data_IF_771329282560
#
_entry.id   IF_771329282560
#
_cell.length_a   1.000
_cell.length_b   1.000
_cell.length_c   1.000
_cell.angle_alpha   90.00
_cell.angle_beta   90.00
_cell.angle_gamma   90.00
#
_symmetry.space_group_name_H-M   'P 1'
#
loop_
_entity.id
_entity.type
_entity.pdbx_description
1 polymer ?
#
# COMPACT_ATOMS: atom_id res chain seq x y z
N UNK A 1 -18.73 -10.35 -12.73
CA UNK A 1 -17.78 -9.46 -12.39
C UNK A 1 -16.92 -7.87 -13.44
N UNK A 2 -17.28 -7.05 -12.30
CA UNK A 2 -17.18 -5.74 -13.70
C UNK A 2 -15.39 -5.45 -14.46
N UNK A 3 -16.12 -5.41 -15.73
CA UNK A 3 -14.38 -5.32 -16.37
C UNK A 3 -13.72 -3.85 -15.68
N UNK A 4 -12.25 -4.58 -15.63
CA UNK A 4 -11.11 -3.32 -14.80
C UNK A 4 -10.06 -2.83 -16.02
N UNK A 5 -10.28 -1.96 -16.64
CA UNK A 5 -9.41 -1.13 -17.36
C UNK A 5 -7.94 -2.17 -17.11
N UNK A 6 -6.67 -2.28 -18.24
CA UNK A 6 -5.44 -2.74 -18.49
C UNK A 6 -5.01 -1.59 -17.60
N UNK A 7 -4.57 -2.69 -16.74
CA UNK A 7 -3.12 -1.52 -16.39
C UNK A 7 -1.96 -1.35 -16.65
N UNK A 8 -1.29 -0.30 -16.68
CA UNK A 8 0.13 -0.12 -17.48
C UNK A 8 1.35 -1.03 -17.05
N UNK A 9 2.00 -1.22 -17.51
CA UNK A 9 3.54 -2.11 -17.11
C UNK A 9 4.37 -1.01 -15.36
N UNK A 10 3.62 -0.40 -15.44
CA UNK A 10 5.08 0.52 -14.61
C UNK A 10 3.71 0.48 -13.01
N UNK A 11 2.53 0.61 -13.34
CA UNK A 11 1.76 0.31 -12.10
C UNK A 11 1.90 -1.46 -11.52
N UNK A 12 1.14 -2.25 -12.57
CA UNK A 12 0.97 -3.68 -12.65
C UNK A 12 2.52 -4.24 -12.22
N UNK A 13 3.76 -3.68 -12.35
CA UNK A 13 5.61 -4.09 -11.84
C UNK A 13 5.49 -3.35 -9.72
N UNK A 14 5.06 -2.11 -10.44
CA UNK A 14 5.02 -1.49 -8.78
C UNK A 14 4.11 -2.51 -7.63
N UNK A 15 2.90 -2.69 -8.11
CA UNK A 15 2.33 -3.60 -7.35
C UNK A 15 2.92 -4.91 -6.45
N UNK A 16 3.69 -5.59 -8.01
CA UNK A 16 4.22 -6.85 -7.74
C UNK A 16 5.11 -6.78 -7.15
N UNK A 17 5.82 -5.50 -6.94
CA UNK A 17 7.36 -5.43 -5.58
C UNK A 17 6.95 -5.30 -4.60
N UNK A 18 5.30 -5.15 -4.07
CA UNK A 18 5.32 -4.51 -3.03
C UNK A 18 4.45 -5.95 -2.48
N UNK A 19 3.95 -6.87 -3.12
CA UNK A 19 3.27 -7.72 -3.09
C UNK A 19 4.42 -8.95 -3.02
N UNK A 20 5.40 -8.89 -3.46
CA UNK A 20 6.80 -10.12 -3.57
C UNK A 20 7.61 -9.38 -2.91
N UNK A 21 7.48 -8.44 -1.77
CA UNK A 21 8.56 -7.69 -0.97
C UNK A 21 10.23 -8.65 -0.47
N UNK A 22 11.30 -8.43 -0.63
CA UNK A 22 12.13 -9.28 0.35
C UNK A 22 11.90 -9.95 1.50
N UNK A 23 11.61 -8.62 1.99
CA UNK A 23 11.23 -8.77 3.59
C UNK A 23 9.71 -8.85 4.41
N UNK A 24 8.69 -8.48 3.81
CA UNK A 24 7.30 -8.32 3.93
C UNK A 24 6.63 -8.93 2.98
N UNK A 25 7.12 -9.46 1.96
CA UNK A 25 6.60 -9.61 0.80
C UNK A 25 5.91 -10.90 0.82
N UNK A 26 5.41 -11.39 0.02
CA UNK A 26 5.00 -13.25 -0.16
C UNK A 26 6.34 -13.93 -0.86
N UNK A 27 5.94 -15.14 0.13
CA UNK A 27 6.61 -16.04 0.13
C UNK A 27 6.57 -16.49 -1.80
N UNK A 28 7.54 -17.20 -2.32
CA UNK A 28 7.57 -18.33 -3.37
C UNK A 28 6.25 -18.52 -3.29
N UNK A 29 6.15 -19.45 -2.49
CA UNK A 29 5.23 -20.89 -2.49
C UNK A 29 3.87 -20.15 -2.06
N UNK A 30 3.49 -19.05 -1.69
CA UNK A 30 2.42 -18.69 -1.70
C UNK A 30 1.67 -18.13 -3.09
N UNK A 31 2.96 -17.36 -3.55
CA UNK A 31 2.56 -16.46 -4.57
C UNK A 31 1.91 -17.59 -5.86
N UNK A 32 2.60 -18.99 -5.51
CA UNK A 32 2.12 -19.73 -6.46
C UNK A 32 0.78 -20.51 -6.41
N UNK A 33 0.65 -20.47 -5.01
CA UNK A 33 -0.95 -21.08 -4.69
C UNK A 33 -1.67 -19.77 -4.99
N UNK A 34 -1.74 -19.01 -4.65
CA UNK A 34 -2.60 -17.88 -5.01
C UNK A 34 -2.64 -17.62 -6.74
N UNK A 35 -1.59 -17.70 -7.18
CA UNK A 35 -1.54 -17.59 -8.87
C UNK A 35 -2.50 -19.06 -9.35
N UNK A 36 -2.53 -20.02 -8.87
CA UNK A 36 -3.47 -21.03 -8.76
C UNK A 36 -4.79 -21.12 -8.74
N UNK A 37 -4.75 -20.35 -7.32
CA UNK A 37 -6.26 -19.66 -7.29
C UNK A 37 -7.30 -19.35 -7.68
N UNK A 38 -5.58 -18.23 -8.68
CA UNK A 38 -7.52 -17.39 -9.45
C UNK A 38 -7.32 -17.52 -11.08
N UNK A 39 -6.78 -19.09 -11.08
CA UNK A 39 -6.46 -19.81 -12.60
C UNK A 39 -5.39 -18.94 -13.73
N UNK A 40 -4.40 -18.41 -12.82
CA UNK A 40 -3.12 -17.95 -13.74
C UNK A 40 -1.69 -18.75 -13.81
N UNK A 41 -1.61 -18.77 -14.95
CA UNK A 41 -0.37 -19.55 -15.30
C UNK A 41 1.19 -18.95 -14.64
N UNK A 42 1.92 -20.10 -14.22
CA UNK A 42 3.53 -19.52 -13.46
C UNK A 42 4.16 -19.99 -14.28
N UNK A 43 4.49 -18.70 -15.21
CA UNK A 43 5.08 -18.49 -16.79
C UNK A 43 6.22 -18.67 -16.13
N UNK A 44 7.08 -18.35 -15.43
CA UNK A 44 8.93 -17.72 -14.70
C UNK A 44 8.67 -18.45 -13.16
N UNK A 45 8.64 -19.91 -12.58
CA UNK A 45 8.75 -19.63 -11.34
C UNK A 45 10.56 -19.80 -10.94
N UNK A 46 11.42 -19.92 -11.79
CA UNK A 46 12.57 -19.45 -11.42
C UNK A 46 13.10 -18.55 -11.05
N UNK A 47 12.37 -17.16 -11.66
CA UNK A 47 12.48 -15.73 -11.63
C UNK A 47 12.71 -15.30 -9.74
N UNK A 48 13.37 -13.87 -9.84
CA UNK A 48 13.08 -13.44 -8.91
C UNK A 48 11.10 -12.72 -8.44
N UNK A 49 11.17 -13.24 -7.10
CA UNK A 49 9.50 -12.87 -6.78
C UNK A 49 8.28 -12.60 -6.96
N UNK A 50 8.86 -11.15 -7.36
CA UNK A 50 8.22 -9.58 -7.87
C UNK A 50 7.99 -9.92 -9.91
N UNK A 51 9.26 -10.77 -10.26
CA UNK A 51 9.17 -10.28 -11.72
C UNK A 51 8.29 -11.87 -12.14
N UNK A 52 8.80 -12.64 -11.32
CA UNK A 52 7.53 -14.23 -11.40
C UNK A 52 6.78 -13.67 -11.15
N UNK A 53 5.56 -12.76 -10.28
CA UNK A 53 4.62 -12.17 -10.26
C UNK A 53 3.97 -11.52 -11.01
N UNK A 54 4.76 -10.80 -11.58
CA UNK A 54 4.69 -9.52 -13.21
C UNK A 54 4.55 -10.12 -14.05
N UNK A 55 5.28 -11.08 -14.39
CA UNK A 55 5.15 -11.88 -15.72
C UNK A 55 3.86 -12.77 -15.98
N UNK A 56 3.12 -13.35 -14.49
CA UNK A 56 2.34 -14.16 -14.69
C UNK A 56 0.96 -13.41 -14.80
N UNK A 57 0.65 -12.17 -14.09
CA UNK A 57 -0.13 -11.20 -14.28
C UNK A 57 -0.67 -10.61 -15.47
N UNK A 58 0.77 -9.97 -16.26
CA UNK A 58 1.23 -9.67 -17.98
C UNK A 58 0.70 -10.38 -18.86
N UNK A 59 0.96 -11.68 -18.80
CA UNK A 59 0.46 -13.04 -19.63
C UNK A 59 -1.25 -12.79 -19.03
N UNK A 60 -1.79 -12.77 -18.02
CA UNK A 60 -3.26 -13.18 -17.72
C UNK A 60 -3.83 -11.92 -18.56
N UNK A 61 -3.17 -10.72 -18.44
CA UNK A 61 -3.94 -9.30 -18.71
C UNK A 61 -3.82 -9.67 -20.26
N UNK A 62 -2.95 -10.33 -20.67
CA UNK A 62 -2.47 -9.65 -22.43
C UNK A 62 -3.63 -11.03 -23.23
N UNK A 63 -3.67 -11.97 -22.44
CA UNK A 63 -4.78 -13.07 -23.08
C UNK A 63 -6.48 -12.76 -22.93
N UNK A 64 -6.18 -12.10 -21.81
CA UNK A 64 -7.57 -11.94 -21.30
C UNK A 64 -8.58 -10.46 -21.94
N UNK A 65 -7.00 -9.34 -22.36
CA UNK A 65 -7.32 -8.15 -22.39
C UNK A 65 -8.37 -7.38 -20.79
N UNK A 66 -8.29 -8.02 -19.90
CA UNK A 66 -8.55 -7.38 -18.62
C UNK A 66 -7.55 -7.24 -17.56
N UNK A 67 -7.86 -5.75 -16.94
CA UNK A 67 -7.30 -5.75 -15.38
C UNK A 67 -7.33 -6.49 -14.50
N UNK A 68 -8.41 -7.52 -14.00
CA UNK A 68 -8.48 -7.76 -13.48
C UNK A 68 -7.92 -8.80 -12.18
N UNK A 69 -7.20 -8.97 -13.22
CA UNK A 69 -6.39 -10.56 -12.36
C UNK A 69 -5.36 -9.91 -11.05
N UNK A 70 -4.88 -8.75 -11.60
CA UNK A 70 -4.66 -8.15 -10.34
C UNK A 70 -4.92 -7.81 -9.44
N UNK A 71 -6.54 -7.01 -9.25
CA UNK A 71 -6.98 -7.06 -8.08
C UNK A 71 -7.71 -8.48 -7.20
N UNK A 72 -8.10 -9.59 -8.54
CA UNK A 72 -8.02 -10.84 -8.07
C UNK A 72 -6.70 -11.31 -7.35
N UNK A 73 -5.95 -11.15 -7.61
CA UNK A 73 -4.61 -11.42 -6.78
C UNK A 73 -4.30 -10.73 -5.01
N UNK A 74 -4.77 -9.42 -5.87
CA UNK A 74 -4.63 -8.41 -4.11
C UNK A 74 -5.99 -9.07 -3.35
N UNK A 75 -6.89 -9.52 -3.78
CA UNK A 75 -8.32 -9.72 -3.19
C UNK A 75 -7.74 -11.14 -2.35
N UNK A 76 -7.31 -11.85 -2.91
CA UNK A 76 -6.64 -13.23 -2.07
C UNK A 76 -5.56 -13.14 -1.19
N UNK A 77 -4.53 -12.79 -1.82
CA UNK A 77 -3.09 -11.71 -0.70
C UNK A 77 -3.65 -11.74 0.39
N UNK A 78 -4.13 -10.30 0.47
CA UNK A 78 -5.05 -9.61 0.97
C UNK A 78 -6.21 -9.92 2.02
N UNK A 79 -6.38 -10.99 1.69
CA UNK A 79 -7.12 -12.02 3.05
C UNK A 79 -6.81 -11.78 4.19
N UNK A 80 -7.97 -11.05 5.44
CA UNK A 80 -7.20 -10.57 6.58
C UNK A 80 -6.81 -12.19 7.78
N UNK A 81 -7.75 -12.94 7.28
CA UNK A 81 -7.25 -14.29 7.75
C UNK A 81 -5.84 -14.86 7.86
N UNK A 82 -5.27 -14.49 6.62
CA UNK A 82 -3.79 -14.80 6.41
C UNK A 82 -2.66 -14.07 7.67
N UNK A 83 -3.28 -13.09 8.34
CA UNK A 83 -2.69 -12.25 9.07
C UNK A 83 -2.72 -12.48 10.33
N UNK A 84 -3.92 -13.26 10.84
CA UNK A 84 -4.33 -13.31 11.88
C UNK A 84 -3.25 -13.04 13.51
N UNK A 85 -2.15 -14.09 13.11
CA UNK A 85 -0.72 -14.00 13.69
C UNK A 85 0.14 -12.58 13.54
N UNK A 86 0.10 -11.78 12.60
CA UNK A 86 1.05 -11.01 12.30
C UNK A 86 0.05 -9.81 11.46
N UNK A 87 -0.48 -9.12 12.13
CA UNK A 87 -1.51 -7.79 11.98
C UNK A 87 -0.70 -6.36 11.45
N UNK A 88 0.96 -6.57 11.46
CA UNK A 88 1.92 -5.42 11.51
C UNK A 88 2.03 -5.88 9.73
N UNK A 89 2.52 -6.72 9.26
CA UNK A 89 2.27 -7.05 8.07
C UNK A 89 1.24 -7.00 7.31
N UNK A 90 0.40 -6.99 7.45
CA UNK A 90 -1.25 -6.86 6.95
C UNK A 90 -1.24 -5.24 6.58
N UNK A 91 -0.73 -4.57 7.44
CA UNK A 91 -0.66 -3.35 7.45
C UNK A 91 -0.25 -2.69 6.95
N UNK A 92 1.10 -2.61 7.22
CA UNK A 92 2.49 -2.53 5.76
C UNK A 92 1.93 -2.79 5.34
N UNK A 93 1.50 -3.88 4.04
CA UNK A 93 1.42 -4.70 3.24
C UNK A 93 0.20 -3.50 2.16
N UNK A 94 -0.71 -3.37 3.15
CA UNK A 94 -1.90 -2.35 2.65
C UNK A 94 -1.62 -1.29 2.53
N UNK A 95 -0.78 -0.36 2.95
CA UNK A 95 -0.47 1.02 2.95
C UNK A 95 0.27 1.08 1.93
N UNK A 96 1.32 0.47 1.41
CA UNK A 96 2.15 -0.09 0.32
C UNK A 96 1.28 0.21 -1.10
N UNK A 97 0.68 -1.38 -0.56
CA UNK A 97 -0.53 -1.26 -1.76
C UNK A 97 -1.19 -0.01 -2.30
N UNK A 98 -1.68 0.96 -1.40
CA UNK A 98 -2.94 1.88 -1.38
C UNK A 98 -1.73 3.00 -2.22
N UNK A 99 -0.72 3.37 -1.59
CA UNK A 99 -0.02 4.37 -2.76
C UNK A 99 0.47 3.91 -4.42
N UNK A 100 0.72 2.70 -4.30
CA UNK A 100 0.75 2.22 -5.89
C UNK A 100 -0.62 2.88 -6.45
N UNK A 101 -1.69 1.85 -5.78
CA UNK A 101 -3.20 1.54 -6.30
C UNK A 101 -3.50 3.09 -6.34
N UNK A 102 -3.44 4.31 -5.73
CA UNK A 102 -4.28 5.37 -5.66
C UNK A 102 -3.94 6.04 -7.08
N UNK A 103 -2.81 5.98 -7.68
CA UNK A 103 -2.45 6.16 -9.52
C UNK A 103 -3.09 5.59 -9.89
N UNK A 104 -3.87 4.31 -10.10
CA UNK A 104 -4.74 3.47 -10.53
C UNK A 104 -6.37 4.00 -10.46
N UNK A 105 -6.71 4.35 -9.07
CA UNK A 105 -7.68 4.68 -8.66
C UNK A 105 -8.35 3.89 -8.30
N UNK A 106 -7.58 2.49 -7.19
CA UNK A 106 -7.98 2.03 -5.91
C UNK A 106 -7.46 1.97 -4.81
N UNK A 107 -7.74 1.02 -4.00
CA UNK A 107 -7.49 0.68 -2.71
C UNK A 107 -7.90 -0.42 -2.07
N UNK A 108 -7.13 -0.79 -1.31
CA UNK A 108 -7.48 -1.71 -0.47
C UNK A 108 -8.22 -1.69 1.16
N UNK A 109 -9.65 -1.85 1.48
CA UNK A 109 -9.96 -1.93 2.25
C UNK A 109 -9.51 -2.48 3.66
N UNK A 110 -10.07 -1.99 5.12
CA UNK A 110 -9.03 -3.19 6.65
C UNK A 110 -10.19 -4.24 6.55
N UNK A 111 -11.11 -5.24 5.34
CA UNK A 111 -11.52 -6.19 4.84
C UNK A 111 -10.18 -7.06 4.17
N UNK A 112 -9.63 -6.44 3.75
CA UNK A 112 -8.89 -6.92 2.55
C UNK A 112 -9.00 -6.75 1.05
N UNK A 113 -10.11 -6.13 0.55
CA UNK A 113 -10.84 -6.17 -0.44
C UNK A 113 -10.46 -4.13 -1.53
N UNK A 114 -9.94 -4.58 -2.34
CA UNK A 114 -9.91 -3.45 -3.45
C UNK A 114 -11.54 -3.10 -4.15
N UNK A 115 -11.29 -1.50 -4.09
CA UNK A 115 -12.15 -0.95 -4.20
C UNK A 115 -11.97 0.02 -5.08
N UNK A 116 -13.19 1.21 -5.48
CA UNK A 116 -12.40 1.91 -6.29
C UNK A 116 -12.36 3.20 -5.26
N UNK A 117 -11.30 4.40 -5.76
CA UNK A 117 -11.34 5.65 -5.38
C UNK A 117 -11.06 6.50 -6.32
N UNK A 118 -11.19 7.91 -5.65
CA UNK A 118 -10.43 8.83 -6.92
C UNK A 118 -8.92 8.82 -7.40
N UNK A 119 -8.60 8.69 -8.06
CA UNK A 119 -7.07 8.96 -9.11
C UNK A 119 -6.66 9.43 -8.36
N UNK A 120 -5.29 9.58 -7.52
CA UNK A 120 -4.22 10.42 -7.69
C UNK A 120 -3.15 11.11 -8.49
N UNK A 121 -2.76 12.20 -8.68
CA UNK A 121 -2.23 13.04 -9.44
C UNK A 121 -0.68 12.98 -8.90
N UNK A 122 -0.31 12.69 -7.22
CA UNK A 122 0.93 13.53 -7.06
C UNK A 122 1.65 12.21 -5.93
N UNK A 123 2.36 12.00 -5.95
CA UNK A 123 2.88 10.84 -4.66
C UNK A 123 2.68 11.49 -3.17
N UNK A 124 2.36 12.87 -2.77
CA UNK A 124 1.65 13.48 -1.74
C UNK A 124 0.49 13.07 -1.27
N UNK A 125 -0.68 12.37 -2.54
CA UNK A 125 -2.26 12.79 -2.24
C UNK A 125 -1.96 10.81 -2.41
N UNK A 126 -1.20 10.32 -3.07
CA UNK A 126 -1.08 8.68 -3.12
C UNK A 126 -0.97 8.32 -1.40
N UNK A 127 0.02 9.14 -0.87
CA UNK A 127 0.67 8.89 0.45
C UNK A 127 -0.26 9.08 1.37
N UNK A 128 -0.98 10.24 1.26
CA UNK A 128 -1.86 10.97 2.08
C UNK A 128 -3.15 9.90 2.23
N UNK A 129 -3.25 9.20 1.27
CA UNK A 129 -4.41 7.99 1.10
C UNK A 129 -4.05 6.96 1.82
N UNK A 130 -2.90 6.48 1.73
CA UNK A 130 -2.53 4.95 2.61
C UNK A 130 -1.93 5.50 3.71
N UNK A 131 -1.40 6.57 4.16
CA UNK A 131 -1.13 7.04 5.74
C UNK A 131 -1.87 6.78 6.97
N UNK A 132 -2.15 6.15 7.53
CA UNK A 132 -2.84 5.74 8.43
C UNK A 132 -1.86 6.60 9.85
N UNK A 133 -0.93 7.40 9.39
CA UNK A 133 -0.22 8.14 10.47
C UNK A 133 -0.47 9.03 11.08
N UNK A 134 -1.68 10.10 9.93
CA UNK A 134 -2.59 10.81 10.52
C UNK A 134 -3.63 9.68 11.30
N UNK A 135 -4.30 9.10 11.01
CA UNK A 135 -5.38 8.67 11.50
C UNK A 135 -5.14 7.70 13.37
N UNK A 136 -3.49 7.27 13.23
CA UNK A 136 -3.17 6.61 14.10
C UNK A 136 -2.82 7.64 15.37
N UNK A 137 -2.74 9.32 14.90
CA UNK A 137 -2.20 10.53 15.57
C UNK A 137 -3.56 10.87 16.08
N UNK A 138 -4.30 11.19 15.12
CA UNK A 138 -5.71 11.04 15.77
C UNK A 138 -6.48 10.31 16.58
N UNK A 139 -6.26 8.81 16.50
CA UNK A 139 -6.98 7.97 17.28
C UNK A 139 -6.09 7.97 18.61
N UNK A 140 -5.17 8.80 18.47
CA UNK A 140 -4.43 8.85 20.06
C UNK A 140 -4.99 10.39 21.09
N UNK A 141 -5.45 10.82 20.22
CA UNK A 141 -6.50 12.20 21.26
C UNK A 141 -4.95 12.96 20.91
N UNK A 142 -4.18 13.43 20.11
CA UNK A 142 -2.92 14.02 20.05
C UNK A 142 -3.35 15.36 19.98
N UNK A 143 -2.90 16.09 20.79
CA UNK A 143 -3.36 17.63 20.78
C UNK A 143 -3.55 18.21 18.99
N UNK A 144 -4.17 19.04 18.84
CA UNK A 144 -4.00 19.68 17.38
C UNK A 144 -3.28 20.20 17.00
N UNK A 145 -2.27 21.15 17.50
CA UNK A 145 -1.38 21.85 17.18
C UNK A 145 -0.22 20.63 16.88
N UNK A 146 0.18 19.44 17.27
CA UNK A 146 0.90 18.79 17.21
C UNK A 146 0.53 18.48 15.57
N UNK A 147 -0.62 18.18 15.07
CA UNK A 147 -1.15 17.86 14.07
C UNK A 147 -0.38 19.23 12.35
N UNK A 148 -1.21 20.13 13.72
CA UNK A 148 -0.18 21.30 12.64
C UNK A 148 1.09 21.10 12.28
N UNK A 149 1.96 21.01 12.78
CA UNK A 149 3.77 20.95 12.73
C UNK A 149 4.13 19.50 12.07
N UNK A 150 2.76 18.56 12.01
CA UNK A 150 2.94 17.32 11.31
C UNK A 150 3.08 17.13 10.01
N UNK A 151 2.64 18.37 9.51
CA UNK A 151 1.85 18.27 7.79
C UNK A 151 2.90 17.95 6.79
N UNK A 152 4.04 18.32 6.64
CA UNK A 152 4.89 18.21 5.62
C UNK A 152 5.58 17.39 5.59
N UNK A 153 6.21 16.84 7.00
CA UNK A 153 7.55 15.67 7.04
C UNK A 153 7.62 14.60 7.47
N UNK A 154 6.42 14.36 7.84
CA UNK A 154 5.62 12.73 8.31
C UNK A 154 5.70 11.86 6.75
N UNK A 155 5.55 12.25 5.70
CA UNK A 155 5.25 11.68 4.85
C UNK A 155 6.78 11.36 3.97
N UNK A 156 8.00 11.52 4.73
CA UNK A 156 9.09 11.31 4.28
C UNK A 156 9.69 10.07 5.24
N UNK A 157 9.47 8.99 6.04
CA UNK A 157 9.55 8.70 7.10
C UNK A 157 10.62 8.24 8.06
N UNK A 158 11.02 9.81 8.45
CA UNK A 158 12.26 10.21 8.69
C UNK A 158 11.41 10.71 9.73
N UNK A 159 11.52 9.60 11.01
CA UNK A 159 10.69 9.91 12.20
C UNK A 159 11.45 11.21 13.24
N UNK A 160 12.81 11.72 12.78
CA UNK A 160 13.32 12.51 13.83
C UNK A 160 12.99 13.40 13.59
N UNK A 161 12.57 13.84 12.03
CA UNK A 161 12.13 15.21 11.78
C UNK A 161 10.67 15.79 12.58
N UNK A 162 10.20 14.69 12.90
CA UNK A 162 8.51 14.91 13.19
C UNK A 162 8.79 15.00 14.69
N UNK A 163 9.82 14.44 15.19
CA UNK A 163 10.07 14.48 16.65
C UNK A 163 10.70 16.13 16.92
N UNK A 164 11.70 16.47 16.20
CA UNK A 164 12.05 17.66 16.26
C UNK A 164 11.65 18.99 16.15
N UNK A 165 10.25 18.47 15.21
CA UNK A 165 9.22 19.97 15.01
C UNK A 165 8.39 19.66 15.95
N UNK A 166 8.01 18.83 16.92
CA UNK A 166 7.24 18.70 17.83
C UNK A 166 7.85 19.08 19.32
N UNK A 167 9.15 18.69 19.25
CA UNK A 167 10.26 19.59 20.13
C UNK A 167 9.93 21.05 20.09
N UNK A 168 10.32 21.39 19.12
CA UNK A 168 10.36 23.33 18.31
C UNK A 168 8.93 23.91 18.52
N UNK A 169 7.60 22.94 18.32
CA UNK A 169 6.47 23.74 18.70
C UNK A 169 6.30 23.75 20.24
N UNK A 170 6.62 23.16 21.00
CA UNK A 170 6.53 22.81 22.56
C UNK A 170 7.42 23.95 23.05
N UNK A 171 8.66 24.56 22.60
CA UNK A 171 9.22 25.54 22.49
C UNK A 171 8.40 26.59 22.73
N UNK A 172 7.97 26.86 20.86
CA UNK A 172 7.34 27.86 20.82
C UNK A 172 6.16 28.29 21.15
N UNK A 173 5.52 27.03 21.84
CA UNK A 173 3.98 27.37 22.28
C UNK A 173 4.15 28.14 23.91
N UNK A 174 5.35 27.24 24.90
CA UNK A 174 6.23 27.96 25.94
C UNK A 174 6.45 29.75 25.96
N UNK A 175 6.90 29.65 25.29
CA UNK A 175 7.37 31.43 24.67
C UNK A 175 6.38 31.64 24.10
N UNK A 176 5.19 31.63 23.55
CA UNK A 176 3.59 32.42 23.18
C UNK A 176 2.86 32.38 24.97
N UNK A 177 2.84 31.53 25.43
CA UNK A 177 2.39 31.50 26.91
C UNK A 177 3.32 32.52 27.85
N UNK A 178 4.45 32.36 27.95
CA UNK A 178 5.19 32.77 28.80
C UNK A 178 5.59 34.28 28.73
N UNK A 179 5.64 35.20 27.48
CA UNK A 179 5.75 36.36 26.88
C UNK A 179 6.56 36.36 26.48
#
# INVERSE_FOLDING_TARGET
MIRIPLFNSQHLEAACRVLADTERGLSGAQIERLLQEIKVADTSPSMTKWKRLYNALVGAQNQYQVGNHLIMFINRAMNPVNYARDPAVFTWRRDELNVVLAFSGFYVREDGKVTNATKATTLDSARARAGRLKAALENRAVHAEVLNYCRAELLDENYFHAVFEATKGVAERIRQLSG
#
